data_IF_086374454895
#
_entry.id   IF_086374454895
#
_cell.length_a   1.000
_cell.length_b   1.000
_cell.length_c   1.000
_cell.angle_alpha   90.00
_cell.angle_beta   90.00
_cell.angle_gamma   90.00
#
_symmetry.space_group_name_H-M   'P 1'
#
loop_
_entity.id
_entity.type
_entity.pdbx_description
1 polymer ?
#
# COMPACT_ATOMS: atom_id res chain seq x y z
N UNK A 1 -15.29 -88.64 -29.11
CA UNK A 1 -14.44 -87.99 -30.57
C UNK A 1 -15.93 -86.85 -29.92
N UNK A 2 -15.73 -85.68 -29.39
CA UNK A 2 -16.56 -84.59 -28.71
C UNK A 2 -16.42 -83.35 -29.59
N UNK A 3 -17.00 -83.19 -30.51
CA UNK A 3 -17.00 -81.73 -30.83
C UNK A 3 -17.25 -80.65 -30.35
N UNK A 4 -16.22 -79.37 -30.25
CA UNK A 4 -16.93 -78.26 -29.28
C UNK A 4 -17.30 -77.63 -30.13
N UNK A 5 -18.28 -76.96 -30.42
CA UNK A 5 -19.37 -75.79 -31.20
C UNK A 5 -18.66 -74.61 -30.51
N UNK A 6 -18.12 -73.64 -30.87
CA UNK A 6 -17.32 -72.65 -31.03
C UNK A 6 -18.83 -71.51 -30.46
N UNK A 7 -19.30 -71.12 -29.98
CA UNK A 7 -19.88 -70.04 -29.74
C UNK A 7 -19.37 -68.84 -30.30
N UNK A 8 -19.65 -68.25 -31.23
CA UNK A 8 -19.20 -66.47 -31.58
C UNK A 8 -20.35 -65.98 -31.02
N UNK A 9 -19.52 -65.01 -30.48
CA UNK A 9 -20.69 -64.07 -29.39
C UNK A 9 -20.62 -63.21 -30.75
N UNK A 10 -21.28 -62.42 -31.30
CA UNK A 10 -21.82 -61.41 -32.07
C UNK A 10 -21.55 -60.00 -31.18
N UNK A 11 -20.89 -59.62 -32.03
CA UNK A 11 -20.63 -57.95 -31.38
C UNK A 11 -21.71 -57.08 -31.37
N UNK A 12 -22.55 -56.38 -30.26
CA UNK A 12 -23.51 -55.93 -30.11
C UNK A 12 -22.89 -54.58 -30.74
N UNK A 13 -23.88 -54.05 -31.68
CA UNK A 13 -23.39 -53.05 -32.66
C UNK A 13 -24.24 -51.83 -31.18
N UNK A 14 -22.81 -50.96 -30.92
CA UNK A 14 -23.23 -49.68 -29.97
C UNK A 14 -24.11 -48.89 -30.76
N UNK A 15 -24.83 -48.29 -30.57
CA UNK A 15 -25.58 -47.28 -31.42
C UNK A 15 -24.85 -46.35 -31.25
N UNK A 16 -24.75 -45.87 -32.66
CA UNK A 16 -23.85 -44.65 -32.64
C UNK A 16 -24.45 -43.12 -32.29
N UNK A 17 -24.11 -42.17 -31.71
CA UNK A 17 -24.23 -40.62 -31.01
C UNK A 17 -25.19 -40.40 -32.07
N UNK A 18 -26.87 -39.98 -32.58
CA UNK A 18 -27.41 -39.27 -32.96
C UNK A 18 -26.83 -37.93 -33.70
N UNK A 19 -26.81 -37.40 -34.50
CA UNK A 19 -26.32 -36.14 -34.70
C UNK A 19 -26.83 -34.66 -33.61
N UNK A 20 -28.06 -34.84 -32.81
CA UNK A 20 -28.65 -34.44 -32.37
C UNK A 20 -28.40 -34.18 -30.88
N UNK A 21 -27.70 -35.36 -30.33
CA UNK A 21 -27.14 -36.03 -29.54
C UNK A 21 -25.75 -35.14 -28.97
N UNK A 22 -24.97 -35.07 -30.17
CA UNK A 22 -23.75 -34.91 -30.60
C UNK A 22 -23.50 -32.76 -30.35
N UNK A 23 -25.21 -32.42 -30.71
CA UNK A 23 -25.16 -30.67 -30.91
C UNK A 23 -25.31 -30.33 -29.40
N UNK A 24 -26.42 -31.08 -28.63
CA UNK A 24 -27.27 -30.94 -27.88
C UNK A 24 -25.77 -30.96 -26.57
N UNK A 25 -24.93 -32.37 -26.68
CA UNK A 25 -23.73 -32.28 -25.68
C UNK A 25 -22.51 -30.82 -26.17
N UNK A 26 -22.34 -30.95 -27.43
CA UNK A 26 -21.30 -29.64 -28.00
C UNK A 26 -21.83 -28.20 -27.10
N UNK A 27 -23.48 -27.71 -27.10
CA UNK A 27 -23.49 -26.81 -26.66
C UNK A 27 -23.57 -26.50 -25.28
N UNK A 28 -23.83 -27.44 -24.73
CA UNK A 28 -23.78 -27.52 -23.10
C UNK A 28 -22.14 -27.66 -22.96
N UNK A 29 -21.23 -28.67 -23.39
CA UNK A 29 -19.70 -28.31 -23.11
C UNK A 29 -19.45 -26.51 -23.15
N UNK A 30 -19.75 -25.95 -24.45
CA UNK A 30 -19.66 -24.41 -24.86
C UNK A 30 -20.25 -23.38 -23.41
N UNK A 31 -21.35 -23.85 -23.08
CA UNK A 31 -22.07 -23.13 -22.20
C UNK A 31 -20.84 -23.01 -20.82
N UNK A 32 -20.63 -24.65 -20.47
CA UNK A 32 -19.55 -24.49 -18.77
C UNK A 32 -18.36 -23.95 -18.99
N UNK A 33 -17.88 -24.16 -20.32
CA UNK A 33 -16.32 -23.39 -20.93
C UNK A 33 -16.81 -22.13 -20.45
N UNK A 34 -17.85 -21.10 -20.92
CA UNK A 34 -17.41 -19.89 -21.17
C UNK A 34 -18.22 -19.66 -19.69
N UNK A 35 -18.84 -20.11 -19.06
CA UNK A 35 -18.75 -20.12 -17.70
C UNK A 35 -17.89 -19.93 -16.84
N UNK A 36 -17.10 -21.64 -17.08
CA UNK A 36 -15.61 -21.22 -16.40
C UNK A 36 -14.85 -20.10 -16.86
N UNK A 37 -15.23 -20.12 -17.83
CA UNK A 37 -13.33 -19.24 -17.81
C UNK A 37 -13.97 -17.46 -17.45
N UNK A 38 -15.15 -17.40 -17.62
CA UNK A 38 -15.91 -15.87 -16.74
C UNK A 38 -15.47 -15.81 -14.98
N UNK A 39 -15.86 -17.53 -14.64
CA UNK A 39 -15.30 -17.41 -13.23
C UNK A 39 -13.74 -17.21 -13.07
N UNK A 40 -13.04 -18.02 -13.92
CA UNK A 40 -11.43 -17.47 -13.88
C UNK A 40 -10.85 -16.44 -13.78
N UNK A 41 -11.28 -15.49 -14.61
CA UNK A 41 -11.42 -14.17 -15.43
C UNK A 41 -11.73 -13.09 -13.90
N UNK A 42 -12.76 -13.43 -13.40
CA UNK A 42 -13.47 -13.07 -12.13
C UNK A 42 -12.02 -13.11 -10.85
N UNK A 43 -11.86 -14.36 -10.76
CA UNK A 43 -11.33 -14.63 -9.24
C UNK A 43 -10.15 -14.28 -9.44
N UNK A 44 -9.26 -14.13 -10.97
CA UNK A 44 -7.87 -13.70 -11.61
C UNK A 44 -7.38 -11.96 -10.99
N UNK A 45 -8.97 -11.53 -11.96
CA UNK A 45 -8.86 -9.94 -11.38
C UNK A 45 -9.12 -9.54 -10.06
N UNK A 46 -10.27 -10.17 -9.24
CA UNK A 46 -9.88 -9.99 -7.96
C UNK A 46 -8.56 -10.38 -7.15
N UNK A 47 -7.84 -11.31 -7.20
CA UNK A 47 -6.47 -11.48 -6.37
C UNK A 47 -5.59 -10.64 -6.60
N UNK A 48 -5.55 -9.85 -8.44
CA UNK A 48 -4.29 -9.21 -8.80
C UNK A 48 -4.71 -8.04 -8.07
N UNK A 49 -5.80 -7.67 -8.10
CA UNK A 49 -6.40 -6.47 -6.76
C UNK A 49 -5.87 -6.82 -5.65
N UNK A 50 -6.12 -7.64 -4.64
CA UNK A 50 -6.06 -8.12 -3.82
C UNK A 50 -4.62 -7.48 -3.08
N UNK A 51 -3.38 -8.37 -4.16
CA UNK A 51 -2.46 -8.49 -4.43
C UNK A 51 -1.39 -7.09 -4.25
N UNK A 52 -2.03 -6.08 -5.21
CA UNK A 52 -1.95 -4.36 -5.20
C UNK A 52 -1.79 -3.93 -4.08
N UNK A 53 -2.75 -4.07 -3.60
CA UNK A 53 -3.71 -3.60 -2.17
C UNK A 53 -2.49 -3.68 -0.85
N UNK A 54 -2.18 -5.16 -0.94
CA UNK A 54 -1.47 -5.87 0.36
C UNK A 54 0.17 -5.05 -0.25
N UNK A 55 0.37 -5.07 -1.41
CA UNK A 55 1.86 -4.42 -1.60
C UNK A 55 1.77 -2.67 -1.23
N UNK A 56 0.61 -2.20 -1.93
CA UNK A 56 0.44 -0.81 -0.80
C UNK A 56 0.82 -0.71 0.23
N UNK A 57 -0.33 -1.52 1.31
CA UNK A 57 -0.25 -1.61 2.42
C UNK A 57 1.16 -1.86 2.94
N UNK A 58 1.49 -2.76 2.66
CA UNK A 58 3.44 -3.29 3.16
C UNK A 58 4.53 -2.09 2.79
N UNK A 59 4.01 -1.27 1.75
CA UNK A 59 5.34 0.28 1.61
C UNK A 59 4.11 0.86 2.62
N UNK A 60 3.62 1.15 2.77
CA UNK A 60 2.69 2.36 3.89
C UNK A 60 3.06 2.22 5.41
N UNK A 61 3.40 0.79 5.82
CA UNK A 61 3.62 -0.07 6.93
C UNK A 61 5.37 0.85 6.87
N UNK A 62 5.91 0.52 6.12
CA UNK A 62 7.38 0.82 6.16
C UNK A 62 7.27 2.26 6.24
N UNK A 63 7.11 3.33 5.36
CA UNK A 63 7.20 4.26 5.02
C UNK A 63 6.66 4.99 6.67
N UNK A 64 5.56 4.52 7.27
CA UNK A 64 5.38 4.76 8.83
C UNK A 64 6.52 4.46 9.32
N UNK A 65 6.61 3.53 9.88
CA UNK A 65 7.92 2.84 10.53
C UNK A 65 9.23 3.04 10.51
N UNK A 66 9.63 3.91 9.38
CA UNK A 66 10.51 4.78 9.06
C UNK A 66 10.39 6.32 9.95
N UNK A 67 9.55 7.00 9.00
CA UNK A 67 9.03 8.43 9.87
C UNK A 67 8.63 8.23 11.28
N UNK A 68 8.13 6.97 11.83
CA UNK A 68 8.73 7.52 13.37
C UNK A 68 9.52 7.33 13.72
N UNK A 69 10.77 6.21 13.37
CA UNK A 69 12.41 6.46 13.93
C UNK A 69 12.82 7.43 13.66
N UNK A 70 12.50 8.34 12.82
CA UNK A 70 13.18 9.43 12.21
C UNK A 70 12.65 10.65 13.52
N UNK A 71 11.28 10.37 14.07
CA UNK A 71 10.76 11.32 14.66
C UNK A 71 11.10 11.08 16.14
N UNK A 72 11.12 9.94 16.05
CA UNK A 72 11.98 9.00 17.84
C UNK A 72 13.76 9.56 18.05
N UNK A 73 14.11 9.97 17.22
CA UNK A 73 15.33 9.93 17.45
C UNK A 73 16.08 11.84 16.99
N UNK A 74 14.43 12.62 17.04
CA UNK A 74 14.55 13.79 16.71
C UNK A 74 14.84 14.92 17.67
N UNK A 75 16.32 15.54 17.56
CA UNK A 75 16.75 16.61 18.59
C UNK A 75 16.04 17.75 18.24
N UNK A 76 15.45 18.25 17.21
CA UNK A 76 15.14 20.04 17.05
C UNK A 76 14.05 19.54 15.90
N UNK A 77 13.08 20.62 15.97
CA UNK A 77 12.59 20.60 14.42
C UNK A 77 13.06 21.70 13.55
N UNK A 78 13.07 21.65 12.43
CA UNK A 78 14.25 22.51 11.77
C UNK A 78 15.60 22.31 11.79
N UNK A 79 16.18 22.77 10.81
CA UNK A 79 17.48 23.26 10.89
C UNK A 79 18.12 24.62 10.99
N UNK A 80 18.67 25.14 11.07
CA UNK A 80 19.27 26.33 11.10
C UNK A 80 19.61 27.04 9.59
N UNK A 81 19.19 27.97 9.56
CA UNK A 81 19.22 28.36 8.11
C UNK A 81 18.22 27.38 7.06
N UNK A 82 17.93 25.74 7.34
CA UNK A 82 17.57 25.23 6.32
C UNK A 82 16.21 24.58 7.12
N UNK A 83 14.79 24.61 6.44
CA UNK A 83 13.84 23.73 6.38
C UNK A 83 12.65 24.67 7.07
N UNK A 84 11.84 24.39 6.25
CA UNK A 84 10.13 24.65 6.65
C UNK A 84 9.77 23.89 7.27
N UNK A 85 9.72 23.80 8.62
CA UNK A 85 8.30 23.06 9.25
C UNK A 85 6.95 24.01 8.87
N UNK A 86 5.65 22.71 8.00
CA UNK A 86 4.71 23.62 7.74
C UNK A 86 3.77 22.65 7.72
N UNK A 87 2.42 22.56 7.34
CA UNK A 87 1.33 21.69 7.15
C UNK A 87 1.63 20.56 5.90
N UNK A 88 2.74 20.37 5.08
CA UNK A 88 2.63 19.68 4.23
C UNK A 88 4.05 19.36 3.91
N UNK A 89 5.07 20.01 4.99
CA UNK A 89 6.16 19.44 4.93
C UNK A 89 6.89 19.71 6.74
N UNK A 90 7.76 18.92 6.66
CA UNK A 90 8.37 18.73 8.08
C UNK A 90 10.00 18.74 7.98
N UNK A 91 10.41 19.19 8.39
CA UNK A 91 12.28 19.17 8.65
C UNK A 91 12.26 18.85 10.23
N UNK A 92 13.22 17.67 10.36
CA UNK A 92 13.59 17.20 11.36
C UNK A 92 14.83 17.98 11.58
N UNK A 93 15.85 18.10 12.71
CA UNK A 93 17.64 17.70 12.98
C UNK A 93 17.30 16.19 14.09
N UNK A 94 17.74 15.28 13.15
CA UNK A 94 17.57 13.86 13.72
C UNK A 94 19.45 13.39 14.25
N UNK A 95 19.42 12.87 15.38
CA UNK A 95 20.62 12.45 15.70
C UNK A 95 20.52 10.66 15.23
N UNK A 96 22.35 10.67 14.33
CA UNK A 96 22.17 9.09 13.51
C UNK A 96 22.88 8.33 14.46
N UNK A 97 22.12 7.61 15.08
CA UNK A 97 22.37 6.50 16.13
C UNK A 97 23.81 5.97 16.07
N UNK A 98 24.11 5.29 14.76
CA UNK A 98 25.43 4.83 14.95
C UNK A 98 26.78 5.51 14.02
N UNK A 99 26.46 7.42 14.30
CA UNK A 99 27.70 7.91 13.74
C UNK A 99 27.50 8.96 14.87
N UNK A 100 26.61 8.99 15.71
CA UNK A 100 26.28 10.25 16.70
C UNK A 100 25.93 11.58 16.10
N UNK A 101 26.32 11.83 14.86
CA UNK A 101 26.17 13.27 13.91
C UNK A 101 24.66 13.73 13.59
N UNK A 102 24.42 14.45 13.38
CA UNK A 102 23.47 15.36 13.34
C UNK A 102 22.94 15.55 11.75
N UNK A 103 21.48 15.03 11.42
CA UNK A 103 21.48 15.20 9.83
C UNK A 103 19.92 15.73 10.16
N UNK A 104 19.80 16.05 8.96
CA UNK A 104 18.90 17.10 8.42
C UNK A 104 17.89 16.25 7.35
N UNK A 105 16.85 16.01 8.33
CA UNK A 105 15.74 15.00 7.34
C UNK A 105 14.25 16.18 6.98
N UNK A 106 13.87 15.91 5.56
CA UNK A 106 13.16 16.80 5.51
C UNK A 106 11.78 15.61 4.67
N UNK A 107 10.82 15.58 5.35
CA UNK A 107 9.56 15.02 4.75
C UNK A 107 8.81 16.32 3.98
N UNK A 108 8.49 15.66 2.80
CA UNK A 108 7.05 16.65 2.23
C UNK A 108 5.96 15.94 1.48
N UNK A 109 5.12 16.29 0.83
CA UNK A 109 4.36 15.93 -0.03
C UNK A 109 4.40 16.75 -1.29
N UNK A 110 4.18 15.91 -2.65
CA UNK A 110 4.28 16.49 -4.01
C UNK A 110 2.49 15.66 -3.81
N UNK A 111 1.60 16.73 -4.55
CA UNK A 111 0.05 16.37 -4.58
C UNK A 111 0.26 16.40 -6.21
N UNK A 112 1.02 16.78 -6.76
CA UNK A 112 0.81 16.89 -8.24
C UNK A 112 1.55 15.10 -8.49
N UNK A 113 2.53 14.18 -8.03
CA UNK A 113 2.81 13.12 -7.98
C UNK A 113 2.26 12.27 -6.88
N UNK A 114 1.34 12.69 -5.97
CA UNK A 114 0.78 11.49 -5.26
C UNK A 114 1.91 11.10 -4.24
N UNK A 115 2.98 11.36 -4.29
CA UNK A 115 4.04 11.11 -3.21
C UNK A 115 4.66 11.67 -2.16
N UNK A 116 4.52 11.33 -1.00
CA UNK A 116 5.48 11.33 0.03
C UNK A 116 6.78 11.39 0.37
N UNK A 117 7.91 12.21 0.02
CA UNK A 117 9.22 11.72 -0.46
C UNK A 117 10.11 12.07 0.99
N UNK A 118 10.98 11.39 1.52
CA UNK A 118 11.82 11.99 2.38
C UNK A 118 13.17 12.25 1.75
N UNK A 119 13.56 13.62 1.86
CA UNK A 119 15.47 13.95 1.56
C UNK A 119 16.69 13.56 2.16
N UNK A 120 16.61 12.55 2.86
CA UNK A 120 17.73 12.00 3.88
C UNK A 120 18.51 10.89 3.23
N UNK A 121 17.64 10.31 2.02
CA UNK A 121 18.16 9.25 1.25
C UNK A 121 17.54 9.10 0.24
N UNK A 122 16.86 10.16 -0.88
CA UNK A 122 16.06 10.33 -1.56
C UNK A 122 14.92 8.91 -1.63
N UNK A 123 14.38 8.63 -1.10
CA UNK A 123 13.57 7.36 -1.00
C UNK A 123 11.96 8.16 -0.69
N UNK A 124 11.02 7.44 -1.12
CA UNK A 124 9.99 7.82 -0.97
C UNK A 124 9.18 6.60 0.50
N UNK A 125 8.18 8.00 0.83
CA UNK A 125 8.03 7.19 2.38
C UNK A 125 6.49 6.48 2.10
N UNK A 126 5.94 7.00 1.05
CA UNK A 126 4.30 7.01 0.24
C UNK A 126 3.95 6.87 -0.81
N UNK A 127 3.59 6.34 -1.57
CA UNK A 127 2.60 6.42 -2.98
C UNK A 127 1.04 6.88 -2.77
N UNK A 128 0.34 7.10 -4.04
CA UNK A 128 -0.64 7.19 -4.12
C UNK A 128 -1.61 7.97 -3.23
N UNK A 129 -0.42 8.81 -3.00
CA UNK A 129 -1.13 9.79 -1.25
C UNK A 129 -2.42 10.89 -1.93
N UNK A 130 -3.03 10.88 -1.58
CA UNK A 130 -4.48 11.98 -2.06
C UNK A 130 -4.64 13.09 -1.11
N UNK A 131 -4.16 12.62 0.29
CA UNK A 131 -3.39 13.69 1.26
C UNK A 131 -3.17 13.92 2.45
N UNK A 132 -1.85 15.08 3.02
CA UNK A 132 -1.09 14.96 3.66
C UNK A 132 -1.27 16.06 4.62
N UNK A 133 -0.89 15.70 5.99
CA UNK A 133 -0.99 16.78 6.75
C UNK A 133 -0.39 16.55 8.15
N UNK A 134 0.79 17.50 8.29
CA UNK A 134 1.39 17.81 9.34
C UNK A 134 1.05 18.55 10.74
N UNK A 135 0.84 18.42 11.84
CA UNK A 135 -0.19 18.69 12.91
C UNK A 135 1.01 18.92 13.98
N UNK A 136 0.91 20.00 14.70
CA UNK A 136 2.45 19.91 15.80
C UNK A 136 1.64 20.45 17.06
N UNK A 137 1.82 20.24 18.15
CA UNK A 137 1.28 19.70 19.77
C UNK A 137 2.12 20.48 20.51
N UNK A 138 1.52 21.59 21.49
CA UNK A 138 2.93 22.05 22.92
C UNK A 138 2.52 21.13 23.72
N UNK A 139 3.37 21.38 24.73
CA UNK A 139 3.46 20.28 26.13
C UNK A 139 1.81 20.19 26.92
N UNK A 140 1.00 21.02 26.64
CA UNK A 140 -0.49 21.52 27.50
C UNK A 140 -1.13 20.36 26.18
N UNK A 141 -0.79 20.28 25.35
CA UNK A 141 -1.84 19.76 24.38
C UNK A 141 -2.65 20.37 23.60
N UNK A 142 -2.26 21.84 22.87
CA UNK A 142 -2.78 22.96 22.40
C UNK A 142 -2.29 22.43 21.09
N UNK A 143 -2.71 22.61 19.86
CA UNK A 143 -2.46 22.45 18.63
C UNK A 143 -1.45 24.09 18.34
N UNK A 144 -0.35 24.00 17.64
CA UNK A 144 0.72 25.08 17.20
C UNK A 144 0.67 24.90 15.73
N UNK A 145 -0.24 25.85 15.28
CA UNK A 145 -0.45 26.02 14.21
C UNK A 145 0.69 27.14 13.18
N UNK A 146 1.00 26.65 12.31
CA UNK A 146 2.04 27.38 11.56
C UNK A 146 1.08 28.56 10.74
N UNK A 147 1.81 29.39 10.47
CA UNK A 147 1.52 30.99 9.88
C UNK A 147 2.28 30.92 8.66
N UNK A 148 1.41 31.26 7.81
CA UNK A 148 1.86 31.41 6.03
C UNK A 148 2.59 29.84 6.19
N UNK A 149 1.61 28.81 6.33
CA UNK A 149 2.59 27.13 6.03
C UNK A 149 3.95 27.08 6.88
N UNK A 150 4.39 28.24 8.06
CA UNK A 150 5.79 28.45 8.16
C UNK A 150 5.86 27.94 9.87
N UNK A 151 6.28 27.02 10.82
CA UNK A 151 6.04 27.41 11.74
C UNK A 151 7.63 28.10 12.73
N UNK A 152 7.60 29.15 13.33
CA UNK A 152 8.37 30.41 13.54
C UNK A 152 9.00 29.50 14.75
N UNK A 153 10.37 30.09 14.93
CA UNK A 153 11.56 29.39 15.64
C UNK A 153 10.96 28.95 17.08
N UNK A 154 9.95 29.86 17.72
CA UNK A 154 9.61 29.93 19.43
C UNK A 154 8.39 28.68 19.30
N UNK A 155 7.84 28.96 18.37
CA UNK A 155 6.60 28.04 18.59
C UNK A 155 7.33 26.51 18.14
N UNK A 156 8.27 26.61 17.39
CA UNK A 156 8.95 24.76 17.46
C UNK A 156 9.64 24.42 18.41
N UNK A 157 10.37 25.40 19.60
CA UNK A 157 10.51 25.43 20.51
C UNK A 157 9.08 24.74 21.98
N UNK A 158 8.01 25.04 21.67
CA UNK A 158 6.91 24.69 22.69
C UNK A 158 6.57 23.42 21.79
N UNK A 159 6.78 22.64 20.35
CA UNK A 159 6.24 21.79 19.78
C UNK A 159 6.74 20.41 20.82
N UNK A 160 6.11 19.55 21.30
CA UNK A 160 6.57 18.11 21.84
C UNK A 160 5.76 16.98 21.46
N UNK A 161 4.99 17.11 21.02
CA UNK A 161 4.24 16.46 19.75
C UNK A 161 4.37 16.78 18.15
N UNK A 162 4.79 15.95 17.60
CA UNK A 162 4.49 15.61 15.90
C UNK A 162 3.18 14.76 15.52
N UNK A 163 2.10 15.19 15.00
CA UNK A 163 1.40 14.02 14.41
C UNK A 163 1.57 14.53 12.46
N UNK A 164 1.68 13.21 11.84
CA UNK A 164 1.94 12.95 10.84
C UNK A 164 0.46 12.08 10.30
N UNK A 165 0.02 12.77 9.35
CA UNK A 165 -1.07 11.70 8.73
C UNK A 165 -1.57 12.11 6.93
N UNK A 166 -1.62 11.07 6.27
CA UNK A 166 -2.11 10.78 5.21
C UNK A 166 -2.96 9.76 4.51
N UNK A 167 -3.39 9.96 3.67
CA UNK A 167 -4.15 9.02 2.82
C UNK A 167 -3.87 8.88 1.86
N UNK A 168 -4.24 7.40 1.17
CA UNK A 168 -4.03 6.69 0.15
C UNK A 168 -5.14 5.53 -0.10
N UNK A 169 -5.20 5.22 -1.61
CA UNK A 169 -5.80 4.04 -1.77
C UNK A 169 -5.81 2.75 -1.07
N UNK A 170 -4.91 2.28 -0.52
CA UNK A 170 -4.66 1.45 0.78
C UNK A 170 -5.11 1.35 2.17
N UNK A 171 -5.65 2.95 2.25
CA UNK A 171 -6.11 3.18 4.09
C UNK A 171 -5.37 4.81 4.75
N UNK A 172 -5.82 4.92 5.67
CA UNK A 172 -5.60 6.08 6.37
C UNK A 172 -3.87 5.34 6.97
N UNK A 173 -2.85 6.32 7.76
CA UNK A 173 -1.60 6.31 8.08
C UNK A 173 -1.38 7.34 8.82
N UNK A 174 -1.37 7.20 10.28
CA UNK A 174 -1.42 8.18 11.79
C UNK A 174 -0.06 7.92 11.79
N UNK A 175 0.81 8.61 11.91
CA UNK A 175 2.11 8.98 12.81
C UNK A 175 2.33 9.74 14.07
N UNK A 176 2.34 9.44 15.07
CA UNK A 176 2.42 10.49 15.96
C UNK A 176 3.22 9.89 16.75
N UNK A 177 4.25 10.89 17.33
CA UNK A 177 5.49 10.86 18.23
C UNK A 177 5.73 12.09 19.13
N UNK A 178 6.20 11.98 20.39
CA UNK A 178 6.28 12.66 21.28
C UNK A 178 7.70 13.11 21.57
N UNK A 179 8.12 14.63 21.24
CA UNK A 179 9.64 15.21 20.71
C UNK A 179 10.41 14.98 22.28
N UNK A 180 11.70 14.95 22.12
CA UNK A 180 12.15 14.72 23.88
C UNK A 180 12.25 16.30 24.51
#
# INVERSE_FOLDING_TARGET
MQGMAGSCARPRSQPGFSLVELLIAASLAGVMLAASWGWLWTTASAARGADARAQDATAQAFGARMLRADLARTVALGAPGQGICGTTRLTLLARDPATGVDEVISVAWDPRRGVVWRKAAGSYLAEGVTSFAVRYFARDGGEVVPVNDVLGLDARRSVRRVTVEWTSAAGDVLVAEDLP
#
